data_IF_896789703605
#
_entry.id   IF_896789703605
#
_cell.length_a   1.000
_cell.length_b   1.000
_cell.length_c   1.000
_cell.angle_alpha   90.00
_cell.angle_beta   90.00
_cell.angle_gamma   90.00
#
_symmetry.space_group_name_H-M   'P 1'
#
loop_
_entity.id
_entity.type
_entity.pdbx_description
1 polymer ?
#
# COMPACT_ATOMS: atom_id res chain seq x y z
N UNK A 1 -4.52 -39.29 4.72
CA UNK A 1 -4.79 -38.44 5.58
C UNK A 1 -3.47 -37.57 5.98
N UNK A 2 -2.22 -38.46 6.55
CA UNK A 2 -0.71 -38.05 7.07
C UNK A 2 -0.70 -36.86 5.96
N UNK A 3 -0.81 -36.34 4.92
CA UNK A 3 -0.18 -35.37 3.56
C UNK A 3 -1.41 -34.56 3.65
N UNK A 4 -2.18 -34.29 4.21
CA UNK A 4 -3.08 -32.84 4.59
C UNK A 4 -3.04 -32.45 6.16
N UNK A 5 -2.66 -33.13 7.22
CA UNK A 5 -2.52 -32.69 8.50
C UNK A 5 -0.73 -33.30 8.92
N UNK A 6 0.00 -33.35 8.20
CA UNK A 6 1.46 -33.20 8.82
C UNK A 6 2.31 -31.96 8.35
N UNK A 7 2.82 -31.62 9.46
CA UNK A 7 3.82 -30.45 9.63
C UNK A 7 4.35 -29.42 8.22
N UNK A 8 4.49 -30.28 7.13
CA UNK A 8 4.91 -30.61 5.77
C UNK A 8 2.89 -30.14 5.07
N UNK A 9 1.99 -30.01 5.49
CA UNK A 9 0.76 -30.17 4.23
C UNK A 9 0.97 -28.44 4.07
N UNK A 10 0.35 -28.69 3.00
CA UNK A 10 -0.86 -27.09 2.58
C UNK A 10 -1.45 -26.52 3.37
N UNK A 11 -2.11 -26.95 4.20
CA UNK A 11 -2.77 -26.27 5.41
C UNK A 11 -2.29 -25.54 6.44
N UNK A 12 -1.26 -26.37 6.40
CA UNK A 12 -0.20 -25.80 7.63
C UNK A 12 0.57 -24.66 7.16
N UNK A 13 1.41 -24.52 6.05
CA UNK A 13 1.72 -23.40 5.15
C UNK A 13 0.93 -22.52 5.09
N UNK A 14 -0.53 -22.38 5.01
CA UNK A 14 -1.51 -21.60 4.49
C UNK A 14 -1.93 -20.65 6.08
N UNK A 15 -1.86 -21.52 6.96
CA UNK A 15 -2.11 -21.10 8.41
C UNK A 15 -0.89 -20.36 9.17
N UNK A 16 0.37 -20.54 8.78
CA UNK A 16 1.57 -19.96 8.59
C UNK A 16 1.56 -18.98 8.40
N UNK A 17 1.02 -18.61 7.01
CA UNK A 17 1.42 -17.50 6.14
C UNK A 17 -0.34 -16.27 6.71
N UNK A 18 -1.29 -17.24 7.18
CA UNK A 18 -2.36 -16.64 7.79
C UNK A 18 -1.94 -15.89 9.07
N UNK A 19 -1.03 -16.59 9.91
CA UNK A 19 -0.77 -15.72 11.05
C UNK A 19 0.11 -14.74 10.84
N UNK A 20 1.17 -14.65 10.13
CA UNK A 20 2.02 -14.01 9.14
C UNK A 20 1.73 -12.74 9.13
N UNK A 21 0.57 -13.00 8.28
CA UNK A 21 -0.25 -11.60 7.69
C UNK A 21 -1.21 -11.09 9.32
N UNK A 22 -1.73 -12.01 10.37
CA UNK A 22 -2.28 -11.28 11.42
C UNK A 22 -1.12 -10.17 11.99
N UNK A 23 -0.05 -10.93 12.78
CA UNK A 23 0.92 -10.49 13.29
C UNK A 23 1.65 -9.02 12.23
N UNK A 24 1.92 -9.33 10.71
CA UNK A 24 2.16 -7.57 10.18
C UNK A 24 1.17 -6.97 9.99
N UNK A 25 -0.62 -7.51 9.95
CA UNK A 25 -1.62 -6.48 9.89
C UNK A 25 -1.27 -5.66 11.98
N UNK A 26 -1.46 -6.16 12.56
CA UNK A 26 -1.23 -5.71 14.04
C UNK A 26 -0.24 -4.76 13.98
N UNK A 27 1.03 -5.73 13.45
CA UNK A 27 2.20 -4.00 14.11
C UNK A 27 2.10 -3.35 12.80
N UNK A 28 1.45 -3.58 12.13
CA UNK A 28 1.24 -2.04 10.87
C UNK A 28 0.04 -1.02 11.77
N UNK A 29 -0.88 -1.51 12.13
CA UNK A 29 -1.98 -0.53 12.90
C UNK A 29 -1.52 0.33 13.86
N UNK A 30 -0.75 -0.81 14.68
CA UNK A 30 0.40 -0.22 15.80
C UNK A 30 1.19 1.17 15.60
N UNK A 31 2.18 0.83 14.59
CA UNK A 31 3.13 1.89 13.56
C UNK A 31 2.31 2.80 13.15
N UNK A 32 1.23 2.87 12.77
CA UNK A 32 0.21 4.09 12.36
C UNK A 32 -0.50 4.74 13.05
N UNK A 33 -0.75 4.58 14.54
CA UNK A 33 -0.82 5.57 16.09
C UNK A 33 -0.67 6.47 15.71
N UNK A 34 0.87 7.12 15.71
CA UNK A 34 1.31 8.36 15.52
C UNK A 34 0.76 8.79 13.91
N UNK A 35 0.00 9.72 13.47
CA UNK A 35 -0.12 9.81 11.91
C UNK A 35 0.94 10.41 10.76
N UNK A 36 2.28 10.75 11.46
CA UNK A 36 2.91 10.97 11.09
C UNK A 36 4.13 9.90 10.77
N UNK A 37 3.58 8.52 11.03
CA UNK A 37 4.64 7.31 10.86
C UNK A 37 4.17 6.51 9.46
N UNK A 38 2.70 7.00 9.10
CA UNK A 38 2.24 5.86 8.31
C UNK A 38 2.69 5.79 7.41
N UNK A 39 3.46 6.40 6.44
CA UNK A 39 4.48 6.26 5.40
C UNK A 39 5.42 5.70 5.65
N UNK A 40 6.41 5.46 6.92
CA UNK A 40 7.25 4.48 7.30
C UNK A 40 6.82 2.79 7.30
N UNK A 41 5.12 3.32 7.98
CA UNK A 41 4.58 2.09 8.25
C UNK A 41 4.32 1.32 7.20
N UNK A 42 4.08 1.62 5.64
CA UNK A 42 3.46 1.50 4.75
C UNK A 42 4.92 1.09 3.96
N UNK A 43 5.76 1.25 4.14
CA UNK A 43 7.19 1.09 3.44
C UNK A 43 7.58 0.16 4.27
N UNK A 44 7.48 -0.51 5.84
CA UNK A 44 7.70 -1.19 6.32
C UNK A 44 6.92 -2.87 5.83
N UNK A 45 6.06 -2.17 5.34
CA UNK A 45 4.31 -2.99 5.01
C UNK A 45 4.94 -4.02 4.11
N UNK A 46 5.36 -3.05 2.90
CA UNK A 46 5.62 -3.40 1.70
C UNK A 46 6.75 -4.13 1.39
N UNK A 47 7.96 -4.47 2.39
CA UNK A 47 9.37 -4.27 2.66
C UNK A 47 8.92 -6.19 2.74
N UNK A 48 7.92 -5.93 4.01
CA UNK A 48 8.07 -7.62 4.71
C UNK A 48 7.40 -8.56 3.34
N UNK A 49 6.65 -7.75 2.86
CA UNK A 49 5.14 -8.14 1.65
C UNK A 49 5.87 -8.61 0.51
N UNK A 50 7.08 -7.62 -0.04
CA UNK A 50 7.66 -8.29 -1.28
C UNK A 50 8.57 -9.31 -1.07
N UNK A 51 9.63 -9.66 0.57
CA UNK A 51 10.42 -10.43 0.63
C UNK A 51 9.55 -11.68 0.85
N UNK A 52 8.44 -11.72 1.12
CA UNK A 52 7.37 -13.06 1.69
C UNK A 52 6.50 -13.78 0.37
N UNK A 53 6.61 -13.04 -0.64
CA UNK A 53 6.41 -13.38 -1.67
C UNK A 53 7.86 -13.41 -2.65
N UNK A 54 8.82 -13.76 -2.15
CA UNK A 54 10.22 -13.68 -2.81
C UNK A 54 10.80 -15.37 -2.09
N UNK A 55 9.58 -15.38 -0.95
CA UNK A 55 10.08 -16.87 -0.20
C UNK A 55 11.52 -16.59 0.81
N UNK A 56 11.65 -15.12 0.40
CA UNK A 56 13.08 -14.98 2.17
C UNK A 56 12.59 -15.15 3.18
N UNK A 57 12.74 -16.48 3.35
CA UNK A 57 12.25 -16.61 5.49
C UNK A 57 13.19 -15.83 6.32
N UNK A 58 12.18 -14.70 6.78
CA UNK A 58 12.49 -13.88 8.42
C UNK A 58 11.85 -13.93 9.02
N UNK A 59 12.20 -13.17 10.25
CA UNK A 59 11.57 -13.24 11.39
C UNK A 59 10.35 -11.96 11.01
N UNK A 60 8.97 -11.87 11.02
CA UNK A 60 8.06 -11.16 10.47
C UNK A 60 8.23 -9.70 11.32
N UNK A 61 8.11 -10.11 12.17
CA UNK A 61 8.61 -9.11 13.56
C UNK A 61 9.79 -7.76 13.29
N UNK A 62 11.05 -8.86 13.12
CA UNK A 62 12.15 -8.17 13.48
C UNK A 62 12.44 -7.37 12.28
N UNK A 63 11.95 -7.89 10.75
CA UNK A 63 12.14 -7.87 9.48
C UNK A 63 11.37 -6.35 9.54
N UNK A 64 10.04 -6.16 9.87
CA UNK A 64 8.77 -5.28 9.66
C UNK A 64 9.76 -3.95 10.81
N UNK A 65 10.40 -4.46 11.81
CA UNK A 65 10.96 -3.76 12.95
C UNK A 65 12.23 -2.53 12.10
N UNK A 66 12.99 -3.52 11.71
CA UNK A 66 14.07 -2.98 10.75
C UNK A 66 14.11 -2.25 9.46
N UNK A 67 12.73 -2.97 9.22
CA UNK A 67 12.70 -2.07 7.71
C UNK A 67 11.57 -0.31 7.69
N UNK A 68 10.55 -0.83 9.10
CA UNK A 68 10.45 0.79 9.46
C UNK A 68 11.54 1.52 10.01
N UNK A 69 12.44 1.24 10.94
CA UNK A 69 13.53 1.90 11.59
C UNK A 69 14.21 2.12 10.04
N UNK A 70 15.04 1.66 8.89
CA UNK A 70 16.09 2.05 7.98
C UNK A 70 15.01 3.40 6.98
N UNK A 71 13.56 3.07 6.94
CA UNK A 71 12.93 3.55 6.04
C UNK A 71 12.21 5.50 6.71
N UNK A 72 12.18 5.22 8.27
CA UNK A 72 11.35 6.17 8.87
C UNK A 72 11.91 7.68 8.56
N UNK A 73 12.81 8.12 8.42
CA UNK A 73 13.26 9.33 8.29
C UNK A 73 12.64 9.89 6.65
N UNK A 74 12.74 9.25 5.52
CA UNK A 74 12.69 9.20 4.17
C UNK A 74 10.98 8.86 4.03
N UNK A 75 10.96 7.78 4.44
CA UNK A 75 9.72 7.49 4.43
C UNK A 75 8.26 8.64 4.41
N UNK A 76 8.64 9.49 6.10
CA UNK A 76 8.00 10.06 7.31
C UNK A 76 7.87 11.42 5.58
N UNK A 77 9.49 11.83 5.44
CA UNK A 77 9.31 13.25 4.66
C UNK A 77 8.16 12.27 3.68
N UNK A 78 8.53 12.00 2.86
CA UNK A 78 7.66 11.22 1.56
C UNK A 78 6.26 11.48 1.70
N UNK A 79 5.47 11.14 3.05
CA UNK A 79 4.42 10.99 3.38
C UNK A 79 3.86 12.26 3.98
N UNK A 80 4.33 13.64 4.24
CA UNK A 80 4.06 14.85 5.12
C UNK A 80 4.17 15.69 3.88
N UNK A 81 4.52 15.24 2.83
CA UNK A 81 4.90 16.45 0.99
C UNK A 81 3.53 15.36 0.76
N UNK A 82 3.23 14.29 0.43
CA UNK A 82 1.78 13.79 -0.06
C UNK A 82 0.58 14.48 0.32
N UNK A 83 0.76 14.59 1.44
CA UNK A 83 -0.46 14.81 2.73
C UNK A 83 -0.24 16.54 2.23
N UNK A 84 0.68 17.27 2.13
CA UNK A 84 0.46 18.71 2.02
C UNK A 84 -0.31 18.98 0.63
N UNK A 85 0.44 18.22 -0.15
CA UNK A 85 -0.15 17.83 -1.79
C UNK A 85 -1.87 18.01 -1.95
N UNK A 86 -1.79 16.89 -1.04
CA UNK A 86 -3.36 16.47 -1.13
C UNK A 86 -4.19 17.89 -0.72
N UNK A 87 -3.63 18.18 0.60
CA UNK A 87 -4.07 19.31 1.09
C UNK A 87 -4.54 20.10 0.64
N UNK A 88 -3.44 20.90 -0.20
CA UNK A 88 -3.77 21.85 -1.67
C UNK A 88 -4.53 21.58 -2.38
N UNK A 89 -4.51 20.51 -3.04
CA UNK A 89 -5.34 19.86 -4.00
C UNK A 89 -7.29 20.08 -3.66
N UNK A 90 -7.62 19.34 -2.37
CA UNK A 90 -8.40 19.91 -1.83
C UNK A 90 -9.29 21.33 -1.39
N UNK A 91 -7.79 22.12 -1.21
CA UNK A 91 -8.37 23.56 -0.62
C UNK A 91 -8.62 23.70 -2.28
N UNK A 92 -7.97 23.56 -3.33
CA UNK A 92 -8.41 24.18 -4.51
C UNK A 92 -9.09 23.60 -5.31
N UNK A 93 -10.03 22.58 -5.39
CA UNK A 93 -10.99 22.00 -5.98
C UNK A 93 -12.38 22.74 -4.94
N UNK A 94 -12.21 22.44 -3.68
CA UNK A 94 -13.26 23.02 -2.72
C UNK A 94 -13.73 24.12 -2.71
N UNK A 95 -12.55 25.11 -2.71
CA UNK A 95 -12.89 26.49 -2.23
C UNK A 95 -12.20 27.30 -2.98
N UNK A 96 -11.90 27.03 -3.69
CA UNK A 96 -11.62 28.51 -5.04
C UNK A 96 -12.04 28.02 -6.56
N UNK A 97 -12.35 26.40 -6.41
CA UNK A 97 -13.31 25.63 -7.93
C UNK A 97 -14.77 25.83 -7.87
N UNK A 98 -15.23 26.03 -6.79
CA UNK A 98 -16.77 26.30 -6.17
C UNK A 98 -17.07 26.89 -7.70
N UNK A 99 -16.38 27.92 -8.34
CA UNK A 99 -17.39 28.93 -9.01
C UNK A 99 -16.98 28.63 -10.43
N UNK A 100 -15.56 28.12 -10.70
CA UNK A 100 -14.73 27.91 -11.86
C UNK A 100 -14.94 25.95 -12.70
N UNK A 101 -15.29 25.95 -13.27
CA UNK A 101 -15.65 24.60 -13.65
C UNK A 101 -13.95 23.91 -14.23
N UNK A 102 -13.71 24.55 -15.19
CA UNK A 102 -12.31 24.44 -15.72
C UNK A 102 -10.70 23.97 -14.44
N UNK A 103 -11.27 25.07 -13.16
CA UNK A 103 -10.38 24.92 -12.29
C UNK A 103 -10.74 23.38 -11.48
N UNK A 104 -11.73 23.00 -11.46
CA UNK A 104 -12.41 21.45 -11.19
C UNK A 104 -11.72 20.54 -11.87
N UNK A 105 -11.32 20.38 -13.25
CA UNK A 105 -11.36 19.91 -14.22
C UNK A 105 -9.80 19.88 -14.15
N UNK A 106 -9.10 21.18 -14.17
CA UNK A 106 -7.31 21.01 -13.52
C UNK A 106 -6.68 19.91 -12.63
N UNK A 107 -7.43 20.90 -11.08
CA UNK A 107 -7.35 19.93 -9.86
C UNK A 107 -7.76 18.45 -10.29
N UNK A 108 -8.97 18.00 -10.69
CA UNK A 108 -9.16 16.95 -10.68
C UNK A 108 -7.96 15.68 -11.56
N UNK A 109 -7.47 16.30 -13.18
CA UNK A 109 -5.98 15.42 -13.29
C UNK A 109 -5.21 15.63 -12.76
N UNK A 110 -5.01 16.93 -12.03
CA UNK A 110 -3.62 16.83 -10.98
C UNK A 110 -4.10 15.77 -10.46
N UNK A 111 -4.97 15.43 -9.58
CA UNK A 111 -5.70 14.66 -9.02
C UNK A 111 -5.36 13.53 -9.17
N UNK A 112 -5.76 12.92 -10.40
CA UNK A 112 -5.39 11.84 -10.52
C UNK A 112 -4.00 11.46 -10.77
N UNK A 113 -3.00 12.43 -11.21
CA UNK A 113 -1.68 11.86 -11.76
C UNK A 113 -0.96 11.99 -10.56
N UNK A 114 -1.25 12.51 -9.51
CA UNK A 114 -0.66 12.64 -7.72
C UNK A 114 -1.09 11.07 -7.62
N UNK A 115 -1.90 11.09 -7.32
CA UNK A 115 -2.57 9.56 -7.26
C UNK A 115 -1.60 8.70 -7.80
N UNK A 116 -1.53 8.40 -9.12
CA UNK A 116 -0.68 7.36 -10.10
C UNK A 116 0.71 7.34 -9.24
N UNK A 117 1.59 8.77 -8.70
CA UNK A 117 2.65 8.52 -8.25
C UNK A 117 2.64 7.98 -6.43
N UNK A 118 1.41 8.63 -5.65
CA UNK A 118 1.00 7.35 -4.50
C UNK A 118 1.11 6.07 -4.38
N UNK A 119 0.37 5.38 -5.48
CA UNK A 119 0.78 4.42 -5.57
C UNK A 119 2.10 3.63 -5.89
N UNK A 120 3.17 4.10 -6.07
CA UNK A 120 4.31 3.08 -6.33
C UNK A 120 5.14 4.29 -5.14
N UNK A 121 5.20 5.13 -4.91
CA UNK A 121 6.27 5.63 -4.29
C UNK A 121 6.63 5.23 -2.92
N UNK A 122 6.05 4.57 -2.06
CA UNK A 122 6.58 4.00 -0.87
C UNK A 122 6.94 2.53 -0.90
N UNK A 123 6.55 1.85 -2.24
CA UNK A 123 6.56 0.56 -2.04
C UNK A 123 8.29 1.07 -3.25
N UNK A 124 8.58 1.71 -4.20
CA UNK A 124 10.08 2.09 -4.55
C UNK A 124 10.90 2.53 -3.36
N UNK A 125 10.17 3.49 -2.36
CA UNK A 125 11.22 3.73 -1.35
C UNK A 125 11.74 2.17 -0.22
N UNK A 126 10.22 1.20 -0.21
CA UNK A 126 10.92 0.22 0.34
C UNK A 126 11.72 -0.44 0.10
N UNK A 127 12.16 -0.87 -1.50
CA UNK A 127 13.06 -1.78 -2.50
C UNK A 127 14.21 -1.03 -2.94
N UNK A 128 13.89 0.24 -3.25
CA UNK A 128 15.57 1.04 -3.28
C UNK A 128 15.85 2.23 -2.70
N UNK A 129 17.14 2.15 -2.51
CA UNK A 129 17.52 3.46 -1.80
C UNK A 129 17.96 4.24 -2.37
N UNK A 130 16.91 5.48 -2.73
CA UNK A 130 16.77 6.66 -3.63
C UNK A 130 16.45 7.73 -2.92
N UNK A 131 16.53 9.14 -3.46
CA UNK A 131 16.77 10.29 -3.05
C UNK A 131 15.06 10.42 -3.19
N UNK A 132 14.40 11.61 -2.32
CA UNK A 132 12.77 11.60 -2.53
C UNK A 132 12.42 11.91 -3.86
N UNK A 133 13.48 13.11 -4.45
CA UNK A 133 13.48 13.29 -5.67
C UNK A 133 13.21 12.40 -7.01
N UNK A 134 14.55 11.90 -6.59
CA UNK A 134 14.48 10.30 -7.94
C UNK A 134 13.14 9.47 -7.06
N UNK A 135 13.09 8.98 -6.65
CA UNK A 135 11.58 7.86 -6.05
C UNK A 135 10.51 9.00 -6.96
N UNK A 136 10.24 10.42 -6.83
CA UNK A 136 9.05 10.74 -7.54
C UNK A 136 9.27 10.46 -9.42
N UNK A 137 9.95 10.71 -9.16
CA UNK A 137 10.43 10.93 -11.04
C UNK A 137 10.19 9.37 -11.36
N UNK A 138 10.97 8.27 -10.52
CA UNK A 138 10.55 6.97 -11.09
C UNK A 138 9.69 6.64 -11.17
N UNK A 139 8.75 7.11 -9.89
CA UNK A 139 7.23 6.80 -9.31
C UNK A 139 6.34 7.13 -10.66
N UNK A 140 6.60 8.49 -11.67
CA UNK A 140 5.84 9.06 -12.37
C UNK A 140 6.37 7.52 -13.90
N UNK A 141 7.64 7.66 -14.51
CA UNK A 141 8.37 7.48 -14.85
C UNK A 141 7.28 5.81 -15.73
N UNK A 142 7.68 5.03 -14.26
CA UNK A 142 6.89 3.59 -13.80
C UNK A 142 5.28 3.61 -14.31
N UNK A 143 4.44 4.89 -13.24
CA UNK A 143 3.70 4.54 -13.72
C UNK A 143 2.81 4.62 -15.31
N UNK A 144 3.36 5.20 -16.26
CA UNK A 144 3.38 5.31 -17.23
C UNK A 144 4.03 4.25 -18.44
N UNK A 145 5.29 3.81 -18.36
CA UNK A 145 5.54 2.52 -19.18
C UNK A 145 4.99 2.00 -18.66
N UNK A 146 4.49 1.47 -17.13
CA UNK A 146 3.57 -0.10 -16.96
C UNK A 146 2.10 0.52 -16.51
N UNK A 147 1.64 0.72 -17.19
CA UNK A 147 0.37 1.76 -17.31
C UNK A 147 -1.06 0.62 -17.50
N UNK A 148 -0.68 -0.58 -17.39
CA UNK A 148 -1.14 -2.13 -17.51
C UNK A 148 -1.32 -2.43 -15.92
N UNK A 149 -0.10 -2.46 -15.59
CA UNK A 149 0.15 -2.67 -13.52
C UNK A 149 -0.30 -2.10 -12.89
N UNK A 150 0.06 -0.33 -13.39
CA UNK A 150 -0.93 0.31 -12.55
C UNK A 150 -2.92 1.10 -12.85
N UNK A 151 -3.17 0.66 -13.65
CA UNK A 151 -4.86 0.05 -13.41
C UNK A 151 -4.99 -0.92 -12.69
N UNK A 152 -4.20 -1.99 -12.77
CA UNK A 152 -4.42 -3.01 -11.88
C UNK A 152 -4.20 -2.65 -10.40
N UNK A 153 -3.37 -2.06 -9.83
CA UNK A 153 -2.87 -1.80 -8.77
C UNK A 153 -4.06 -0.54 -8.47
N UNK A 154 -4.52 0.34 -8.97
CA UNK A 154 -5.42 1.52 -8.82
C UNK A 154 -6.51 0.68 -8.46
N UNK A 155 -6.99 -0.27 -9.08
CA UNK A 155 -8.18 -1.26 -9.71
C UNK A 155 -8.44 -1.89 -8.02
N UNK A 156 -7.17 -2.34 -7.10
CA UNK A 156 -7.27 -3.07 -6.06
C UNK A 156 -7.47 -1.84 -5.15
N UNK A 157 -6.81 -0.93 -4.82
CA UNK A 157 -6.89 0.22 -4.49
C UNK A 157 -7.90 0.63 -4.37
N UNK A 158 -8.84 0.43 -5.34
CA UNK A 158 -10.12 1.31 -5.20
C UNK A 158 -11.91 0.46 -4.88
N UNK A 159 -11.10 -1.29 -4.74
CA UNK A 159 -11.85 -2.11 -4.56
C UNK A 159 -12.50 -2.23 -2.95
N UNK A 160 -11.29 -1.50 -1.94
CA UNK A 160 -11.73 -1.10 -0.78
C UNK A 160 -12.67 -0.21 -0.55
N UNK A 161 -12.31 1.48 -1.11
CA UNK A 161 -13.36 2.46 -0.45
C UNK A 161 -14.88 2.23 -1.03
N UNK A 162 -14.90 1.60 -2.02
CA UNK A 162 -16.19 0.70 -2.94
C UNK A 162 -17.04 -0.30 -2.31
N UNK A 163 -15.98 -1.05 -1.67
CA UNK A 163 -17.01 -2.30 -1.21
C UNK A 163 -17.37 -1.89 0.70
N UNK A 164 -16.50 -1.21 0.88
CA UNK A 164 -17.03 -0.63 2.07
C UNK A 164 -18.24 0.50 2.14
N UNK A 165 -17.83 1.36 0.84
CA UNK A 165 -19.44 2.36 0.77
C UNK A 165 -20.85 1.43 0.34
N UNK A 166 -20.22 0.06 -0.54
CA UNK A 166 -21.76 -0.86 -1.13
C UNK A 166 -22.00 -1.52 0.09
N UNK A 167 -21.08 -1.50 0.98
CA UNK A 167 -21.69 -2.23 2.43
C UNK A 167 -22.77 -1.75 3.06
N UNK A 168 -22.14 -0.21 3.63
CA UNK A 168 -22.60 0.87 4.48
C UNK A 168 -23.99 1.09 3.64
N UNK A 169 -24.38 0.80 2.32
CA UNK A 169 -25.97 1.06 1.73
C UNK A 169 -26.53 -0.25 1.96
N UNK A 170 -25.90 -1.10 1.84
CA UNK A 170 -26.79 -2.71 2.09
C UNK A 170 -26.41 -2.99 3.26
N UNK A 171 -26.15 -2.84 4.23
CA UNK A 171 -26.18 -3.68 5.35
C UNK A 171 -25.41 -2.88 6.69
N UNK A 172 -25.72 -1.76 7.88
CA UNK A 172 -24.54 -1.81 8.23
C UNK A 172 -24.03 -2.74 9.46
N UNK A 173 -24.73 -4.25 9.61
CA UNK A 173 -24.40 -4.98 10.13
C UNK A 173 -22.99 -6.20 9.35
N UNK A 174 -23.47 -6.01 7.72
CA UNK A 174 -22.53 -6.64 6.91
C UNK A 174 -21.10 -5.60 6.84
N UNK A 175 -21.20 -4.23 7.41
CA UNK A 175 -20.05 -3.51 7.23
C UNK A 175 -19.08 -3.97 8.49
N UNK A 176 -19.90 -4.02 9.53
CA UNK A 176 -19.51 -4.56 10.65
C UNK A 176 -18.46 -5.05 10.77
N UNK A 177 -18.98 -6.45 10.13
CA UNK A 177 -18.38 -8.06 10.08
C UNK A 177 -16.80 -7.56 9.69
N UNK A 178 -17.11 -6.66 8.47
CA UNK A 178 -16.32 -6.55 7.07
C UNK A 178 -15.00 -5.74 8.18
N UNK A 179 -15.32 -4.63 8.65
CA UNK A 179 -14.61 -3.53 9.19
C UNK A 179 -13.69 -4.39 10.43
N UNK A 180 -14.22 -5.89 10.97
CA UNK A 180 -13.79 -6.28 11.93
C UNK A 180 -12.43 -7.76 11.27
N UNK A 181 -12.96 -8.39 10.32
CA UNK A 181 -12.54 -8.51 9.55
C UNK A 181 -10.73 -7.99 8.99
N UNK A 182 -11.09 -6.84 8.45
CA UNK A 182 -10.26 -6.02 7.81
C UNK A 182 -8.88 -5.55 8.94
N UNK A 183 -9.42 -5.21 9.91
CA UNK A 183 -8.51 -4.49 11.17
C UNK A 183 -7.47 -6.06 11.61
N UNK A 184 -8.24 -7.38 11.04
CA UNK A 184 -7.23 -8.30 11.18
C UNK A 184 -6.23 -8.98 10.41
N UNK A 185 -6.55 -8.63 8.95
CA UNK A 185 -6.08 -9.20 7.84
C UNK A 185 -6.09 -8.11 6.85
N UNK A 186 -6.40 -7.57 7.18
CA UNK A 186 -7.23 -6.20 5.40
C UNK A 186 -5.46 -5.51 5.15
N UNK A 187 -5.17 -4.62 5.73
CA UNK A 187 -3.99 -4.16 5.26
C UNK A 187 -3.01 -4.75 4.56
N UNK A 188 -2.35 -6.16 5.37
CA UNK A 188 -1.61 -7.56 4.93
C UNK A 188 -1.87 -7.86 4.21
N UNK A 189 -3.06 -8.27 3.88
CA UNK A 189 -3.77 -9.29 2.73
C UNK A 189 -3.63 -8.51 1.88
N UNK A 190 -4.36 -7.26 1.74
CA UNK A 190 -3.73 -6.24 0.15
C UNK A 190 -2.71 -5.84 -0.42
N UNK A 191 -1.73 -5.35 0.99
CA UNK A 191 -0.23 -5.46 0.34
C UNK A 191 -0.07 -6.69 0.27
N UNK A 192 0.02 -8.10 0.44
CA UNK A 192 0.45 -9.04 -0.06
C UNK A 192 0.03 -9.32 -1.36
N UNK A 193 -1.12 -9.09 -1.73
CA UNK A 193 -1.47 -9.33 -3.08
C UNK A 193 -1.14 -8.00 -4.25
N UNK A 194 -0.95 -7.02 -3.68
CA UNK A 194 -0.28 -6.08 -4.47
C UNK A 194 1.44 -6.35 -4.64
N UNK A 195 1.96 -7.22 -3.82
CA UNK A 195 3.15 -7.08 -3.77
C UNK A 195 3.91 -8.16 -4.83
N UNK A 196 2.88 -9.11 -5.40
CA UNK A 196 2.84 -9.62 -6.72
C UNK A 196 3.10 -9.08 -7.69
N UNK A 197 2.25 -7.85 -8.19
CA UNK A 197 2.09 -7.30 -9.20
C UNK A 197 3.48 -6.15 -9.10
N UNK A 198 3.88 -5.77 -7.86
CA UNK A 198 5.14 -4.94 -7.88
C UNK A 198 6.61 -5.46 -7.86
N UNK A 199 6.19 -7.26 -7.58
CA UNK A 199 7.82 -7.69 -8.11
C UNK A 199 7.81 -7.83 -9.36
N UNK A 200 6.83 -8.35 -10.32
CA UNK A 200 6.61 -8.43 -11.71
C UNK A 200 7.38 -7.00 -12.39
N UNK A 201 6.84 -5.65 -11.76
CA UNK A 201 7.13 -4.44 -12.02
C UNK A 201 8.90 -4.02 -11.97
N UNK A 202 9.47 -4.02 -10.69
CA UNK A 202 10.55 -4.01 -10.01
C UNK A 202 11.47 -4.80 -10.94
N UNK A 203 11.48 -5.92 -10.76
CA UNK A 203 12.04 -7.08 -11.49
C UNK A 203 12.61 -6.82 -12.74
N UNK A 204 11.57 -6.13 -13.51
CA UNK A 204 11.67 -5.83 -15.20
C UNK A 204 12.63 -4.97 -15.23
N UNK A 205 12.58 -3.99 -13.87
CA UNK A 205 14.01 -2.51 -14.51
C UNK A 205 15.39 -3.27 -13.64
N UNK A 206 15.06 -4.43 -13.24
CA UNK A 206 16.76 -4.99 -12.23
C UNK A 206 17.40 -5.89 -14.07
N UNK A 207 16.75 -5.99 -14.44
CA UNK A 207 16.93 -6.77 -15.72
C UNK A 207 17.63 -5.58 -16.73
N UNK A 208 17.67 -4.10 -16.86
CA UNK A 208 17.91 -3.61 -18.00
C UNK A 208 19.42 -2.60 -17.73
#
# INVERSE_FOLDING_TARGET
MERFLGQEGWLFRFLDRLWDLIVLNVLFIITCIPLFTVGAAISALYTVTMKGVRKEDSYIVRSYLSAFKENFKKSTILWLLMIAIWGVLLIDIFVIGKNNSALIAMGGCFGVFWLLITLFAFQLQARFENSIQNTLLNCFILAVKRWLSTIQLAGITAMVPLLVIFLAVLSPTALGWFCSLFVFIGFSGIAWVKSFIYRNVFDSIEDV
#
